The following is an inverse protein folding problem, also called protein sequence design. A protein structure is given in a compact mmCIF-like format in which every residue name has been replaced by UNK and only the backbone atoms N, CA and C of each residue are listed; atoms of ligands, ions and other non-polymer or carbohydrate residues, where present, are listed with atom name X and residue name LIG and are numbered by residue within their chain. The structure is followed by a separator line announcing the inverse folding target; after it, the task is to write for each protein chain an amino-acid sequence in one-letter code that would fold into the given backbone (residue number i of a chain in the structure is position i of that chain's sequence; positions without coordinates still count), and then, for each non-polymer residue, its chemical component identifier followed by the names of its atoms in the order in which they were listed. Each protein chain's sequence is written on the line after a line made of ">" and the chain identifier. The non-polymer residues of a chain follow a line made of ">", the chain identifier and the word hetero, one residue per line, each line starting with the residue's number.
data_IF_600049027431
#
_entry.id   IF_600049027431
#
_cell.length_a   1.000
_cell.length_b   1.000
_cell.length_c   1.000
_cell.angle_alpha   90.00
_cell.angle_beta   90.00
_cell.angle_gamma   90.00
#
_symmetry.space_group_name_H-M   'P 1'
#
loop_
_entity.id
_entity.type
_entity.pdbx_description
1 polymer ?
#
# COMPACT_ATOMS: atom_id res chain seq x y z
N UNK A 1 6.55 -12.22 -17.34
CA UNK A 1 7.70 -11.35 -18.50
C UNK A 1 8.92 -12.49 -18.77
N UNK A 2 9.69 -12.70 -19.68
CA UNK A 2 10.48 -13.27 -19.88
C UNK A 2 11.68 -13.10 -19.36
N UNK A 3 12.69 -13.20 -19.02
CA UNK A 3 13.94 -12.89 -18.67
C UNK A 3 14.95 -12.52 -20.49
N UNK A 4 15.47 -11.86 -20.65
CA UNK A 4 15.90 -11.13 -21.87
C UNK A 4 17.44 -10.82 -21.40
N UNK A 5 18.25 -11.46 -22.28
CA UNK A 5 20.09 -11.31 -22.10
C UNK A 5 20.09 -9.41 -22.83
N UNK A 6 19.09 -9.15 -23.21
CA UNK A 6 18.98 -7.61 -24.01
C UNK A 6 18.94 -6.51 -22.68
N UNK A 7 18.48 -6.68 -21.44
CA UNK A 7 17.88 -5.74 -20.49
C UNK A 7 17.65 -6.54 -19.71
N UNK A 8 18.03 -5.68 -18.18
CA UNK A 8 17.59 -6.34 -16.94
C UNK A 8 16.17 -5.35 -16.35
N UNK A 9 15.67 -5.89 -15.93
CA UNK A 9 14.62 -5.11 -14.69
C UNK A 9 14.75 -5.27 -13.09
N UNK A 10 14.91 -3.86 -12.83
CA UNK A 10 14.79 -3.72 -11.48
C UNK A 10 13.49 -3.18 -10.73
N UNK A 11 12.65 -3.95 -10.00
CA UNK A 11 11.01 -3.59 -9.56
C UNK A 11 11.48 -2.95 -7.79
N UNK A 12 11.11 -1.62 -7.57
CA UNK A 12 11.46 -1.29 -6.55
C UNK A 12 10.43 -0.60 -5.69
N UNK A 13 10.03 -1.59 -4.67
CA UNK A 13 8.85 -0.93 -4.21
C UNK A 13 9.07 -0.84 -2.55
N UNK A 14 8.21 -0.28 -1.60
CA UNK A 14 8.13 -0.28 -0.09
C UNK A 14 7.52 -1.67 0.52
N UNK A 15 6.89 -2.14 -0.73
CA UNK A 15 5.96 -3.62 -0.23
C UNK A 15 6.14 -4.48 -0.75
N UNK A 16 6.34 -5.60 -0.08
CA UNK A 16 6.62 -6.97 -0.76
C UNK A 16 6.22 -7.42 -1.55
N UNK A 17 4.83 -7.03 -2.29
CA UNK A 17 3.43 -7.75 -2.51
C UNK A 17 3.09 -6.69 -3.43
N UNK A 18 2.22 -7.15 -4.23
CA UNK A 18 1.24 -6.71 -5.41
C UNK A 18 -0.13 -6.83 -4.85
N UNK A 19 -0.58 -5.74 -4.75
CA UNK A 19 -1.90 -5.87 -3.80
C UNK A 19 -3.06 -6.07 -4.74
N UNK A 20 -4.19 -6.36 -5.11
CA UNK A 20 -5.37 -6.33 -5.99
C UNK A 20 -6.33 -5.25 -5.46
N UNK A 21 -5.87 -4.34 -5.37
CA UNK A 21 -6.48 -3.30 -4.55
C UNK A 21 -8.24 -3.56 -4.63
N UNK A 22 -9.23 -4.03 -5.45
CA UNK A 22 -10.87 -3.71 -5.61
C UNK A 22 -11.12 -4.76 -4.11
N UNK A 23 -10.35 -5.16 -3.68
CA UNK A 23 -10.78 -6.43 -2.64
C UNK A 23 -10.54 -5.75 -1.36
N UNK A 24 -9.64 -4.84 -1.11
CA UNK A 24 -9.42 -4.35 0.23
C UNK A 24 -10.56 -4.45 1.14
N UNK A 25 -12.15 -4.15 0.97
CA UNK A 25 -13.11 -3.80 2.04
C UNK A 25 -13.60 -5.31 2.36
N UNK A 26 -13.35 -6.27 1.33
CA UNK A 26 -13.40 -7.86 1.95
C UNK A 26 -12.06 -8.22 3.50
N UNK A 27 -10.75 -7.53 3.12
CA UNK A 27 -9.76 -8.09 4.07
C UNK A 27 -10.19 -6.57 5.68
N UNK A 28 -10.98 -5.81 5.21
CA UNK A 28 -11.47 -4.82 6.44
C UNK A 28 -12.76 -5.35 6.63
N UNK A 29 -13.38 -5.85 6.54
CA UNK A 29 -14.87 -7.07 7.10
C UNK A 29 -14.16 -8.44 7.11
N UNK A 30 -13.12 -8.76 7.15
CA UNK A 30 -13.05 -10.04 7.17
C UNK A 30 -13.67 -11.10 6.52
N UNK A 31 -14.37 -11.05 5.11
CA UNK A 31 -14.88 -11.77 4.52
C UNK A 31 -13.60 -12.48 3.65
N UNK A 32 -12.35 -11.68 3.74
CA UNK A 32 -11.54 -12.53 2.95
C UNK A 32 -9.78 -12.28 3.64
N UNK A 33 -9.24 -13.33 3.76
CA UNK A 33 -7.55 -13.17 4.48
C UNK A 33 -7.15 -12.41 3.30
N UNK A 34 -6.23 -11.64 3.97
CA UNK A 34 -5.12 -10.33 3.32
C UNK A 34 -4.13 -11.29 2.53
N UNK A 35 -3.88 -12.53 2.53
CA UNK A 35 -2.88 -13.22 1.76
C UNK A 35 -3.31 -13.14 0.05
N UNK A 36 -4.66 -13.72 -0.07
CA UNK A 36 -5.81 -13.92 -0.65
C UNK A 36 -5.89 -12.35 -2.11
N UNK A 37 -4.94 -11.36 -1.30
CA UNK A 37 -5.11 -10.40 -2.51
C UNK A 37 -3.64 -9.36 -2.00
N UNK A 38 -2.76 -10.04 -1.53
CA UNK A 38 -1.71 -9.53 -1.64
C UNK A 38 -0.29 -10.38 -2.06
N UNK A 39 -0.45 -10.55 -3.08
CA UNK A 39 0.75 -11.77 -3.93
C UNK A 39 2.24 -11.70 -3.61
N UNK A 40 2.87 -12.22 -3.31
CA UNK A 40 4.60 -11.75 -2.90
C UNK A 40 5.20 -12.03 -4.29
N UNK A 41 6.00 -10.17 -4.19
CA UNK A 41 6.49 -9.95 -5.41
C UNK A 41 7.24 -10.73 -6.23
N UNK A 42 8.13 -10.92 -6.14
CA UNK A 42 9.26 -12.28 -5.92
C UNK A 42 8.70 -13.60 -6.50
N UNK A 43 7.65 -14.37 -5.85
CA UNK A 43 6.72 -15.26 -6.56
C UNK A 43 5.98 -14.86 -7.74
N UNK A 44 5.28 -13.88 -7.58
CA UNK A 44 4.55 -13.32 -8.63
C UNK A 44 5.11 -12.94 -10.18
N UNK A 45 6.72 -12.29 -9.55
CA UNK A 45 7.41 -12.17 -10.98
C UNK A 45 9.14 -12.48 -10.49
N UNK A 46 8.98 -13.62 -11.01
CA UNK A 46 10.24 -14.20 -11.11
C UNK A 46 11.41 -13.73 -12.00
N UNK A 47 11.16 -13.36 -13.00
CA UNK A 47 12.03 -12.60 -14.08
C UNK A 47 12.75 -11.16 -13.68
N UNK A 48 12.16 -10.56 -12.33
CA UNK A 48 12.41 -9.22 -12.09
C UNK A 48 13.41 -9.02 -10.60
N UNK A 49 14.31 -8.60 -10.70
CA UNK A 49 15.08 -8.23 -9.48
C UNK A 49 14.53 -7.55 -8.84
N UNK A 50 13.87 -7.88 -7.36
CA UNK A 50 12.97 -6.92 -6.78
C UNK A 50 14.06 -6.79 -5.24
N UNK A 51 13.62 -4.97 -5.19
CA UNK A 51 14.41 -4.25 -4.42
C UNK A 51 13.70 -3.58 -3.21
N UNK A 52 13.50 -4.04 -2.13
CA UNK A 52 12.09 -3.76 -1.04
C UNK A 52 13.06 -2.39 -0.35
N UNK A 53 12.52 -1.16 -1.12
CA UNK A 53 12.83 -0.01 -0.65
C UNK A 53 11.88 0.84 -1.04
N UNK A 54 12.16 2.23 -0.08
CA UNK A 54 11.25 3.68 -0.74
C UNK A 54 12.31 3.99 -1.88
N UNK A 55 11.60 4.79 -2.95
CA UNK A 55 12.79 6.24 -3.68
C UNK A 55 12.31 7.12 -2.83
N UNK A 56 13.31 8.37 -2.78
CA UNK A 56 13.69 9.43 -1.98
C UNK A 56 13.73 10.40 -2.94
N UNK A 57 14.53 10.25 -3.64
CA UNK A 57 14.78 11.26 -5.00
C UNK A 57 15.00 10.39 -5.99
N UNK A 58 15.14 11.46 -7.37
CA UNK A 58 15.31 10.80 -8.57
C UNK A 58 16.02 12.07 -9.77
N UNK A 59 17.20 11.65 -9.99
CA UNK A 59 18.01 12.76 -10.85
C UNK A 59 18.43 11.85 -12.15
N UNK A 60 17.39 12.50 -13.10
CA UNK A 60 17.41 12.59 -14.45
C UNK A 60 18.25 12.90 -15.07
N UNK A 61 18.89 13.51 -14.94
CA UNK A 61 20.56 14.62 -15.48
C UNK A 61 21.33 13.18 -15.52
N UNK A 62 22.14 12.88 -14.23
CA UNK A 62 22.36 11.82 -13.87
C UNK A 62 21.49 10.08 -13.98
N UNK A 63 20.57 9.70 -14.12
CA UNK A 63 19.84 8.94 -14.24
C UNK A 63 19.94 8.13 -13.26
N UNK A 64 20.11 8.76 -11.64
CA UNK A 64 20.19 8.19 -10.58
C UNK A 64 18.77 7.82 -9.88
N UNK A 65 18.45 7.12 -8.84
CA UNK A 65 17.62 6.92 -7.50
C UNK A 65 18.03 6.74 -6.15
N UNK A 66 17.94 7.54 -5.50
CA UNK A 66 18.28 7.57 -4.23
C UNK A 66 17.18 6.74 -3.65
N UNK A 67 17.83 5.84 -3.02
CA UNK A 67 16.73 4.75 -1.91
C UNK A 67 16.78 5.28 -0.42
N UNK A 68 15.93 4.62 0.23
CA UNK A 68 15.76 4.91 1.70
C UNK A 68 16.96 4.48 2.39
N UNK A 69 17.73 5.10 2.92
CA UNK A 69 18.99 4.43 3.51
C UNK A 69 19.77 5.32 3.05
N UNK A 70 20.06 5.99 1.77
CA UNK A 70 21.16 6.55 1.12
C UNK A 70 21.76 5.50 -0.10
N UNK A 71 21.12 4.51 -0.80
CA UNK A 71 21.58 3.50 -1.20
C UNK A 71 21.41 4.34 -2.67
N UNK A 72 22.01 4.26 -3.59
CA UNK A 72 21.87 4.58 -5.10
C UNK A 72 21.72 3.58 -5.77
N UNK A 73 20.90 3.82 -6.80
CA UNK A 73 20.98 2.97 -8.08
C UNK A 73 20.63 3.55 -9.35
N UNK A 74 21.51 3.41 -10.47
CA UNK A 74 21.63 3.60 -11.77
C UNK A 74 20.34 2.79 -12.43
N UNK A 75 19.97 3.77 -13.51
CA UNK A 75 19.07 3.31 -14.15
C UNK A 75 19.28 3.89 -16.17
N UNK A 76 18.96 3.18 -17.32
CA UNK A 76 19.20 4.01 -18.25
C UNK A 76 17.43 4.04 -18.63
N UNK A 77 16.35 3.99 -18.51
CA UNK A 77 15.21 3.91 -18.72
C UNK A 77 14.56 4.08 -17.10
N UNK A 78 13.59 4.84 -16.85
CA UNK A 78 12.42 4.93 -15.56
C UNK A 78 11.23 4.96 -15.70
N UNK A 79 10.44 3.79 -15.60
CA UNK A 79 9.37 3.83 -15.59
C UNK A 79 8.58 3.95 -14.17
N UNK A 80 7.34 5.16 -14.12
CA UNK A 80 6.95 5.46 -13.27
C UNK A 80 6.22 4.70 -12.64
N UNK A 81 5.42 3.87 -11.71
CA UNK A 81 4.24 3.07 -11.56
C UNK A 81 4.04 3.67 -10.04
N UNK A 82 4.36 4.80 -9.62
CA UNK A 82 4.35 4.62 -7.63
C UNK A 82 2.28 4.85 -7.32
N UNK A 83 1.47 4.71 -8.18
CA UNK A 83 0.40 4.78 -7.68
C UNK A 83 -0.22 6.41 -6.86
N UNK A 84 -0.92 6.49 -6.00
CA UNK A 84 -1.65 7.50 -5.60
C UNK A 84 -1.83 7.42 -4.04
N UNK A 85 -1.45 8.55 -3.07
CA UNK A 85 -2.34 8.78 -1.88
C UNK A 85 -3.52 9.26 -1.67
N UNK A 86 -4.42 8.76 -0.66
CA UNK A 86 -5.53 9.11 0.05
C UNK A 86 -5.24 10.81 -0.16
N UNK A 87 -6.37 11.43 -0.35
CA UNK A 87 -6.17 13.51 -0.23
C UNK A 87 -7.41 13.13 0.66
N UNK A 88 -7.01 14.27 1.45
CA UNK A 88 -8.01 15.02 2.35
C UNK A 88 -9.42 16.07 1.32
N UNK A 89 -8.86 16.51 -0.30
CA UNK A 89 -9.06 17.60 -0.42
C UNK A 89 -9.09 18.92 0.14
N UNK A 90 -8.27 19.04 1.49
CA UNK A 90 -8.16 19.95 1.79
C UNK A 90 -9.71 20.46 2.89
N UNK A 91 -10.43 18.88 3.61
CA UNK A 91 -11.56 19.04 4.53
C UNK A 91 -11.01 18.84 5.31
N UNK A 92 -11.10 20.11 6.79
CA UNK A 92 -10.88 19.90 7.92
C UNK A 92 -11.55 18.53 8.68
N UNK A 93 -10.99 17.99 9.39
CA UNK A 93 -11.13 17.19 10.29
C UNK A 93 -11.19 15.54 9.11
N UNK A 94 -10.84 15.72 8.39
CA UNK A 94 -11.09 14.28 7.29
C UNK A 94 -9.52 13.51 7.88
N UNK A 95 -8.12 14.14 7.64
CA UNK A 95 -7.46 13.12 8.29
C UNK A 95 -7.29 13.20 9.69
N UNK A 96 -7.88 13.50 10.51
CA UNK A 96 -8.15 13.23 11.75
C UNK A 96 -8.97 12.10 12.10
N UNK A 97 -10.28 12.24 11.80
CA UNK A 97 -11.73 11.31 12.08
C UNK A 97 -11.68 10.15 11.20
N UNK A 98 -11.11 10.49 10.20
CA UNK A 98 -11.40 9.18 9.22
C UNK A 98 -10.01 8.04 8.78
N UNK A 99 -10.28 6.74 8.81
CA UNK A 99 -9.54 5.87 8.13
C UNK A 99 -9.67 6.02 6.96
N UNK A 100 -8.51 5.66 5.91
CA UNK A 100 -7.92 5.45 4.61
C UNK A 100 -8.62 3.94 4.34
N UNK A 101 -8.57 3.35 2.96
CA UNK A 101 -8.44 2.36 2.71
C UNK A 101 -7.74 2.11 1.24
N UNK A 102 -6.76 2.34 1.34
CA UNK A 102 -5.44 2.26 -0.27
C UNK A 102 -4.69 1.26 -0.11
N UNK A 103 -4.63 0.64 1.52
CA UNK A 103 -3.60 -0.44 2.10
C UNK A 103 -3.90 -1.77 2.60
N UNK A 104 -3.08 -3.05 2.39
CA UNK A 104 -3.98 -3.79 3.41
C UNK A 104 -3.60 -3.78 5.11
N UNK A 105 -2.63 -3.05 5.23
CA UNK A 105 -2.60 -1.72 6.64
C UNK A 105 -3.83 -1.27 7.56
N UNK A 106 -4.35 -0.43 6.36
CA UNK A 106 -5.26 0.43 6.80
C UNK A 106 -6.93 -0.89 6.78
N UNK A 107 -7.04 -1.64 5.91
CA UNK A 107 -8.00 -2.84 5.91
C UNK A 107 -7.82 -3.09 7.58
N UNK A 108 -6.41 -3.85 7.75
CA UNK A 108 -6.30 -4.18 8.98
C UNK A 108 -6.75 -3.27 10.39
N UNK A 109 -6.87 -1.94 10.86
CA UNK A 109 -6.69 -1.05 11.06
C UNK A 109 -8.15 -0.82 11.10
N UNK A 110 -9.13 -0.40 10.12
CA UNK A 110 -10.46 -0.57 10.04
C UNK A 110 -11.24 -1.59 10.45
N UNK A 111 -10.69 -3.01 10.32
CA UNK A 111 -11.15 -4.34 10.88
C UNK A 111 -11.12 -4.55 12.68
N UNK A 112 -9.79 -4.14 13.02
CA UNK A 112 -9.64 -3.43 14.39
C UNK A 112 -10.67 -2.78 14.93
N UNK A 113 -10.74 -1.51 14.48
CA UNK A 113 -11.60 -0.61 14.93
C UNK A 113 -13.10 -1.17 15.02
N UNK A 114 -13.34 -1.73 13.75
CA UNK A 114 -15.16 -2.51 13.89
C UNK A 114 -14.91 -3.33 15.00
N UNK A 115 -14.08 -4.30 15.40
CA UNK A 115 -13.99 -5.56 16.26
C UNK A 115 -14.02 -4.97 17.56
N UNK A 116 -13.45 -3.76 17.81
CA UNK A 116 -13.41 -2.83 19.23
C UNK A 116 -14.64 -2.30 19.51
N UNK A 117 -15.64 -1.81 18.81
CA UNK A 117 -16.64 -1.22 18.75
C UNK A 117 -17.81 -2.25 18.90
N UNK A 118 -17.44 -3.66 18.74
CA UNK A 118 -18.32 -4.86 18.75
C UNK A 118 -18.03 -5.03 19.96
N UNK A 119 -16.53 -5.34 20.58
CA UNK A 119 -17.07 -5.49 21.92
C UNK A 119 -17.07 -4.52 23.01
N UNK A 120 -16.95 -3.34 23.17
CA UNK A 120 -17.59 -2.42 23.77
C UNK A 120 -18.97 -2.36 23.69
N UNK A 121 -19.62 -2.75 22.82
CA UNK A 121 -21.35 -2.72 22.59
C UNK A 121 -21.78 -4.05 23.52
N UNK A 122 -20.68 -5.24 23.47
CA UNK A 122 -20.96 -6.54 24.41
C UNK A 122 -20.85 -6.20 25.92
N UNK A 123 -19.78 -5.25 26.14
CA UNK A 123 -19.69 -4.87 27.03
C UNK A 123 -20.50 -3.90 28.66
N UNK A 124 -21.76 -3.40 27.35
CA UNK A 124 -22.68 -2.40 27.43
C UNK A 124 -22.42 -0.90 27.19
N UNK A 125 -21.54 -0.40 26.69
CA UNK A 125 -21.24 0.79 26.13
C UNK A 125 -21.79 1.28 24.81
N UNK A 126 -22.14 2.09 24.76
CA UNK A 126 -23.36 2.52 23.54
C UNK A 126 -21.65 3.66 22.92
N UNK A 127 -20.99 3.02 21.80
CA UNK A 127 -20.51 3.78 21.24
C UNK A 127 -21.05 5.00 20.37
N UNK A 128 -20.26 6.51 20.61
CA UNK A 128 -20.50 7.66 20.77
C UNK A 128 -20.06 8.48 18.99
N UNK A 129 -18.95 7.31 18.66
CA UNK A 129 -18.28 8.03 17.50
C UNK A 129 -18.65 6.92 16.79
N UNK A 130 -19.33 7.17 15.15
CA UNK A 130 -19.61 6.49 13.98
C UNK A 130 -17.93 5.80 13.67
N UNK A 131 -18.17 4.69 12.89
CA UNK A 131 -16.72 4.39 12.11
C UNK A 131 -16.63 5.26 10.61
N UNK A 132 -15.76 5.68 10.75
CA UNK A 132 -15.42 6.84 9.28
C UNK A 132 -14.50 6.32 8.46
N UNK A 133 -14.94 6.07 7.59
CA UNK A 133 -13.95 5.19 6.24
C UNK A 133 -14.51 5.57 5.34
N UNK A 134 -12.92 6.50 5.18
CA UNK A 134 -12.69 7.30 3.45
C UNK A 134 -12.05 6.48 2.03
N UNK A 135 -13.02 6.04 1.69
CA UNK A 135 -12.64 5.60 0.58
C UNK A 135 -11.62 6.48 -1.09
N UNK A 136 -10.73 6.71 -0.93
CA UNK A 136 -10.05 7.48 -2.34
C UNK A 136 -10.05 7.13 -3.38
N UNK A 137 -10.69 7.57 -4.26
CA UNK A 137 -10.89 7.62 -5.81
C UNK A 137 -9.02 7.72 -6.25
#
# INVERSE_FOLDING_TARGET
>A
MRRSSAYRVTMIDRHPYHLFSPLLYQVATAGLPEDDIAFPVRTAFREVDFIRAEVTEIDAKTKQLTLNGKRVVDFDHLVLAVGSQGTTYGIDGVAEHTLQMKSVADSRLIRRSLLHTYEEVEDGFLPTNALQVAVPV
#
